data_IF_224155277209
#
_entry.id   IF_224155277209
#
_cell.length_a   1.000
_cell.length_b   1.000
_cell.length_c   1.000
_cell.angle_alpha   90.00
_cell.angle_beta   90.00
_cell.angle_gamma   90.00
#
_symmetry.space_group_name_H-M   'P 1'
#
loop_
_entity.id
_entity.type
_entity.pdbx_description
1 polymer ?
#
# COMPACT_ATOMS: atom_id res chain seq x y z
N UNK A 1 4.96 10.31 8.36
CA UNK A 1 4.09 10.14 7.54
C UNK A 1 2.65 9.51 8.02
N UNK A 2 1.58 10.12 7.70
CA UNK A 2 0.53 9.81 8.17
C UNK A 2 -0.34 9.24 7.03
N UNK A 3 -0.65 7.91 7.22
CA UNK A 3 -1.45 7.12 6.40
C UNK A 3 -3.20 8.04 6.02
N UNK A 4 -3.09 8.04 4.47
CA UNK A 4 -4.54 8.16 4.19
C UNK A 4 -5.18 7.33 4.86
N UNK A 5 -6.71 7.83 4.77
CA UNK A 5 -7.94 6.33 5.09
C UNK A 5 -7.92 5.40 4.62
N UNK A 6 -7.64 5.00 3.00
CA UNK A 6 -7.46 4.32 2.11
C UNK A 6 -6.31 3.35 2.50
N UNK A 7 -5.09 4.07 3.06
CA UNK A 7 -4.07 3.20 3.43
C UNK A 7 -3.96 2.43 4.77
N UNK A 8 -5.15 3.37 5.12
CA UNK A 8 -5.03 2.79 7.06
C UNK A 8 -6.41 1.79 6.89
N UNK A 9 -6.95 1.71 6.33
CA UNK A 9 -8.00 0.46 5.78
C UNK A 9 -7.27 -0.87 5.75
N UNK A 10 -6.17 -0.71 4.59
CA UNK A 10 -5.52 -2.00 4.32
C UNK A 10 -4.90 -2.34 5.30
N UNK A 11 -3.94 -0.97 6.02
CA UNK A 11 -2.95 -1.79 7.18
C UNK A 11 -3.18 -2.13 8.70
N UNK A 12 -4.93 -1.98 8.89
CA UNK A 12 -6.10 -2.02 9.58
C UNK A 12 -6.44 -3.49 9.38
N UNK A 13 -7.00 -3.87 8.27
CA UNK A 13 -7.08 -5.04 7.24
C UNK A 13 -6.64 -6.07 7.70
N UNK A 14 -5.28 -5.52 7.49
CA UNK A 14 -3.91 -7.29 7.72
C UNK A 14 -4.01 -7.41 9.11
N UNK A 15 -4.16 -6.22 10.11
CA UNK A 15 -3.91 -6.75 11.46
C UNK A 15 -4.88 -7.86 11.67
N UNK A 16 -5.94 -7.84 10.74
CA UNK A 16 -7.01 -8.64 11.18
C UNK A 16 -6.92 -10.33 10.36
N UNK A 17 -5.82 -9.93 9.09
CA UNK A 17 -5.80 -10.99 8.34
C UNK A 17 -4.55 -11.22 8.17
N UNK A 18 -3.65 -12.42 8.80
CA UNK A 18 -2.54 -12.32 8.92
C UNK A 18 -1.59 -13.18 7.82
N UNK A 19 -2.30 -14.29 7.29
CA UNK A 19 -2.24 -14.77 6.08
C UNK A 19 -1.85 -14.19 4.65
N UNK A 20 -2.53 -13.12 4.29
CA UNK A 20 -2.85 -11.59 3.58
C UNK A 20 -1.41 -11.20 4.13
N UNK A 21 -0.98 -10.50 5.32
CA UNK A 21 -0.15 -9.84 5.82
C UNK A 21 1.28 -10.51 5.30
N UNK A 22 1.23 -11.63 5.38
CA UNK A 22 2.56 -12.51 5.33
C UNK A 22 2.93 -12.80 4.13
N UNK A 23 1.31 -12.76 2.79
CA UNK A 23 2.04 -12.71 1.47
C UNK A 23 2.31 -11.23 1.24
N UNK A 24 1.79 -10.02 2.03
CA UNK A 24 2.64 -8.87 1.36
C UNK A 24 3.83 -8.13 1.68
N UNK A 25 4.02 -9.18 3.59
CA UNK A 25 5.16 -8.95 4.18
C UNK A 25 6.82 -9.55 2.70
N UNK A 26 6.30 -10.67 2.62
CA UNK A 26 6.77 -11.71 1.01
C UNK A 26 7.18 -10.45 0.11
N UNK A 27 6.35 -10.05 -0.29
CA UNK A 27 5.99 -9.49 -1.34
C UNK A 27 7.16 -7.85 -1.78
N UNK A 28 6.59 -6.76 -0.14
CA UNK A 28 7.18 -6.10 -0.10
C UNK A 28 8.73 -6.22 0.04
N UNK A 29 9.11 -7.61 0.79
CA UNK A 29 10.68 -8.16 0.54
C UNK A 29 11.07 -7.74 -0.51
N UNK A 30 10.63 -8.97 -1.22
CA UNK A 30 11.01 -9.12 -2.81
C UNK A 30 11.21 -8.35 -3.46
N UNK A 31 10.02 -6.91 -3.69
CA UNK A 31 9.99 -5.91 -4.36
C UNK A 31 11.60 -4.75 -3.97
N UNK A 32 11.79 -5.19 -2.62
CA UNK A 32 12.89 -3.95 -2.23
C UNK A 32 13.92 -4.87 -2.46
N UNK A 33 14.09 -6.17 -2.92
CA UNK A 33 15.44 -6.53 -3.39
C UNK A 33 15.44 -6.37 -4.47
N UNK A 34 14.61 -6.64 -5.51
CA UNK A 34 14.58 -5.85 -6.96
C UNK A 34 15.11 -5.00 -7.12
N UNK A 35 14.57 -4.14 -6.11
CA UNK A 35 14.33 -2.56 -6.87
C UNK A 35 15.85 -2.10 -6.50
N UNK A 36 16.57 -1.13 -7.48
CA UNK A 36 17.71 -0.15 -6.91
C UNK A 36 17.55 0.69 -5.64
N UNK A 37 16.38 1.22 -5.55
CA UNK A 37 16.03 1.86 -4.19
C UNK A 37 14.84 1.71 -3.90
N UNK A 38 14.62 2.23 -2.60
CA UNK A 38 13.42 2.43 -1.35
C UNK A 38 12.62 3.18 -2.84
N UNK A 39 12.68 4.32 -3.08
CA UNK A 39 11.74 5.25 -4.24
C UNK A 39 11.20 4.55 -4.95
N UNK A 40 12.09 3.53 -5.67
CA UNK A 40 11.59 2.54 -6.79
C UNK A 40 10.51 1.28 -6.66
N UNK A 41 11.28 0.52 -5.38
CA UNK A 41 10.35 0.21 -5.02
C UNK A 41 9.16 0.69 -3.72
N UNK A 42 8.88 1.64 -3.38
CA UNK A 42 7.64 2.16 -3.19
C UNK A 42 7.17 2.50 -4.46
N UNK A 43 7.31 3.28 -5.56
CA UNK A 43 6.16 3.48 -6.75
C UNK A 43 6.10 1.80 -6.98
N UNK A 44 6.83 0.67 -7.06
CA UNK A 44 6.11 -0.39 -7.16
C UNK A 44 4.78 -0.47 -6.29
N UNK A 45 5.22 -0.57 -5.06
CA UNK A 45 4.32 -1.15 -4.41
C UNK A 45 2.70 -0.21 -4.14
N UNK A 46 3.15 1.40 -4.52
CA UNK A 46 1.92 2.06 -4.76
C UNK A 46 0.95 1.81 -5.65
N UNK A 47 1.33 1.34 -6.52
CA UNK A 47 0.36 0.69 -8.00
C UNK A 47 -0.05 -0.91 -7.10
N UNK A 48 0.68 -1.78 -6.79
CA UNK A 48 0.06 -3.23 -6.46
C UNK A 48 -0.70 -2.62 -5.11
N UNK A 49 -0.46 -2.05 -4.17
CA UNK A 49 -1.28 -1.96 -3.15
C UNK A 49 -2.91 -0.99 -3.72
N UNK A 50 -2.74 0.11 -4.38
CA UNK A 50 -4.23 0.80 -5.22
C UNK A 50 -4.89 -0.60 -5.98
N UNK A 51 -4.01 -1.72 -6.80
CA UNK A 51 -4.43 -2.51 -7.43
C UNK A 51 -5.55 -3.23 -6.06
N UNK A 52 -4.67 -4.12 -5.38
CA UNK A 52 -5.00 -4.50 -4.10
C UNK A 52 -6.53 -4.22 -3.10
N UNK A 53 -5.95 -2.69 -2.77
CA UNK A 53 -7.54 -1.94 -2.75
C UNK A 53 -8.54 -1.45 -3.31
N UNK A 54 -8.76 -1.80 -4.76
CA UNK A 54 -9.89 -1.93 -5.81
C UNK A 54 -9.75 -3.33 -5.81
N UNK A 55 -9.60 -4.57 -5.49
CA UNK A 55 -10.04 -6.23 -5.71
C UNK A 55 -10.97 -5.72 -4.25
N UNK A 56 -10.26 -5.40 -3.58
CA UNK A 56 -11.04 -5.88 -2.10
C UNK A 56 -12.27 -4.91 -1.94
N UNK A 57 -12.22 -3.27 -2.35
CA UNK A 57 -13.40 -2.71 -2.29
C UNK A 57 -14.15 -3.52 -3.09
N UNK A 58 -14.18 -4.22 -4.34
CA UNK A 58 -15.26 -4.92 -4.73
C UNK A 58 -16.15 -6.08 -4.11
N UNK A 59 -15.26 -6.60 -3.00
CA UNK A 59 -15.50 -7.52 -2.31
C UNK A 59 -16.33 -7.12 -0.87
N UNK A 60 -15.29 -5.91 -0.04
CA UNK A 60 -15.51 -5.94 0.84
C UNK A 60 -16.14 -4.27 1.32
N UNK A 61 -17.48 -4.26 1.72
CA UNK A 61 -17.72 -2.95 2.28
C UNK A 61 -17.29 -2.00 2.75
N UNK A 62 -16.68 -2.30 3.71
CA UNK A 62 -15.82 -1.04 4.91
C UNK A 62 -14.83 -0.46 4.23
N UNK A 63 -14.02 -1.05 2.50
CA UNK A 63 -13.67 -0.66 1.54
C UNK A 63 -13.76 0.68 0.85
N UNK A 64 -15.42 0.44 0.90
CA UNK A 64 -15.77 1.52 0.07
C UNK A 64 -16.22 2.44 0.61
N UNK A 65 -16.43 2.79 1.98
CA UNK A 65 -16.37 3.66 2.96
C UNK A 65 -15.51 4.66 2.91
N UNK A 66 -14.30 4.04 2.87
CA UNK A 66 -13.02 5.16 2.59
C UNK A 66 -12.91 6.02 1.68
N UNK A 67 -14.07 6.20 0.70
CA UNK A 67 -13.75 6.99 -0.47
C UNK A 67 -14.75 8.01 0.07
N UNK A 68 -13.83 9.47 -0.10
CA UNK A 68 -14.35 10.87 0.16
C UNK A 68 -16.07 10.85 0.00
N UNK A 69 -16.88 11.71 0.92
CA UNK A 69 -18.22 11.78 0.89
C UNK A 69 -18.63 12.19 -0.47
N UNK A 70 -17.95 13.04 -1.17
CA UNK A 70 -18.15 13.45 -2.51
C UNK A 70 -18.06 12.95 -3.77
N UNK A 71 -17.47 11.39 -3.28
CA UNK A 71 -17.89 10.58 -4.83
C UNK A 71 -18.82 9.54 -4.63
N UNK A 72 -20.22 9.91 -5.62
CA UNK A 72 -20.77 8.72 -5.77
C UNK A 72 -20.59 7.23 -6.15
N UNK A 73 -20.29 6.61 -5.30
CA UNK A 73 -20.36 4.93 -5.41
C UNK A 73 -21.76 4.87 -5.83
N UNK A 74 -22.14 5.58 -7.49
CA UNK A 74 -23.04 4.85 -8.59
C UNK A 74 -22.33 3.53 -8.91
N UNK A 75 -23.07 2.52 -9.39
CA UNK A 75 -22.82 1.25 -9.90
C UNK A 75 -21.88 1.55 -11.27
N UNK A 76 -22.17 3.11 -11.67
CA UNK A 76 -22.56 3.04 -13.12
C UNK A 76 -20.87 4.47 -13.27
N UNK A 77 -20.26 4.95 -12.02
CA UNK A 77 -18.99 5.93 -12.36
C UNK A 77 -17.70 5.31 -12.57
N UNK A 78 -17.27 6.21 -13.54
CA UNK A 78 -15.50 5.38 -14.10
C UNK A 78 -14.51 5.66 -12.89
N UNK A 79 -14.01 4.79 -12.19
CA UNK A 79 -12.90 4.25 -11.05
C UNK A 79 -12.74 5.74 -10.15
N UNK A 80 -13.06 5.23 -8.84
CA UNK A 80 -12.89 5.99 -7.83
C UNK A 80 -11.45 6.55 -8.22
N UNK A 81 -11.11 7.90 -8.02
CA UNK A 81 -9.76 8.99 -8.61
C UNK A 81 -8.68 8.32 -7.89
N UNK A 82 -7.77 7.61 -8.42
CA UNK A 82 -6.54 7.25 -7.99
C UNK A 82 -6.17 8.09 -7.22
N UNK A 83 -5.75 7.27 -5.64
CA UNK A 83 -5.51 7.49 -4.50
C UNK A 83 -4.30 7.17 -4.21
N UNK A 84 -3.20 7.95 -4.28
CA UNK A 84 -1.99 7.34 -3.71
C UNK A 84 -1.60 6.51 -2.42
N UNK A 85 -1.24 5.40 -2.63
CA UNK A 85 -0.65 4.45 -1.40
C UNK A 85 0.77 4.46 -0.92
N UNK A 86 1.38 5.38 -1.55
CA UNK A 86 2.93 5.67 -1.42
C UNK A 86 3.27 5.95 0.26
N UNK A 87 2.22 6.09 1.08
CA UNK A 87 2.89 6.82 2.09
C UNK A 87 2.67 5.06 2.88
N UNK A 88 1.85 4.35 2.85
CA UNK A 88 1.72 3.05 2.86
C UNK A 88 3.05 2.10 2.43
N UNK A 89 3.00 2.31 1.07
CA UNK A 89 4.12 1.51 0.68
C UNK A 89 5.58 2.02 1.34
N UNK A 90 5.78 2.70 1.86
CA UNK A 90 6.92 3.95 2.63
C UNK A 90 6.70 3.54 4.03
N UNK A 91 5.84 3.14 4.90
CA UNK A 91 5.93 2.49 6.26
C UNK A 91 6.03 1.18 5.70
N UNK A 92 5.90 0.17 4.79
CA UNK A 92 5.82 -1.22 5.06
C UNK A 92 7.72 -1.54 4.29
N UNK A 93 8.29 -1.12 3.70
CA UNK A 93 9.32 -0.40 3.46
C UNK A 93 10.03 -0.83 4.69
N UNK A 94 10.06 0.28 5.60
CA UNK A 94 10.33 0.02 6.85
C UNK A 94 10.35 -0.74 7.46
N UNK A 95 8.77 -1.04 7.62
CA UNK A 95 8.91 -2.30 8.79
C UNK A 95 9.24 -3.64 8.24
N UNK A 96 9.01 -3.89 7.13
CA UNK A 96 9.52 -5.28 6.84
C UNK A 96 10.54 -5.69 5.68
N UNK A 97 10.95 -4.45 5.05
CA UNK A 97 12.45 -4.87 4.33
C UNK A 97 13.72 -4.52 5.39
N UNK A 98 14.47 -5.41 4.74
CA UNK A 98 15.73 -5.19 5.17
C UNK A 98 16.11 -3.79 5.87
N UNK A 99 16.69 -3.55 6.88
CA UNK A 99 17.60 -1.74 6.67
C UNK A 99 18.85 -1.79 5.09
N UNK A 100 18.34 -0.99 4.43
CA UNK A 100 19.23 -0.62 3.11
C UNK A 100 21.08 -0.46 3.85
N UNK A 101 21.94 -0.84 3.59
CA UNK A 101 23.16 -0.32 4.07
C UNK A 101 23.23 0.98 3.93
N UNK A 102 23.70 2.32 5.10
CA UNK A 102 23.49 3.15 4.62
C UNK A 102 25.08 3.60 3.94
N UNK A 103 25.28 4.25 2.87
CA UNK A 103 26.61 4.59 1.82
C UNK A 103 27.32 4.88 3.55
N UNK A 104 28.43 4.15 3.37
CA UNK A 104 29.63 4.89 4.49
C UNK A 104 29.97 6.19 3.72
N UNK A 105 29.35 7.41 4.59
CA UNK A 105 30.48 8.98 4.15
C UNK A 105 31.96 8.30 4.23
N UNK A 106 32.68 8.87 3.49
CA UNK A 106 33.48 8.82 2.67
C UNK A 106 33.84 9.73 3.31
N UNK A 107 35.20 10.21 4.55
CA UNK A 107 35.49 11.05 5.06
C UNK A 107 35.94 12.40 4.56
#
# INVERSE_FOLDING_TARGET
MSLNRSEQIVFDYWQGNPDERRFWEDKVRSTAADCASDHAAAQQLDRDLWAYYQERSSVLPHFREAAPPAAPLSADSPSAARTSMRNLAELLLRLWAPPRPKPKKSR
#
